data_IF_750842221843
#
_entry.id   IF_750842221843
#
_cell.length_a   1.000
_cell.length_b   1.000
_cell.length_c   1.000
_cell.angle_alpha   90.00
_cell.angle_beta   90.00
_cell.angle_gamma   90.00
#
_symmetry.space_group_name_H-M   'P 1'
#
loop_
_entity.id
_entity.type
_entity.pdbx_description
1 polymer ?
#
# COMPACT_ATOMS: atom_id res chain seq x y z
N UNK A 1 6.47 -4.93 -15.37
CA UNK A 1 7.73 -5.43 -15.65
C UNK A 1 8.21 -4.77 -16.51
N UNK A 2 9.65 -4.27 -16.78
CA UNK A 2 10.04 -3.39 -17.92
C UNK A 2 10.55 -4.12 -19.06
N UNK A 3 11.07 -5.26 -18.56
CA UNK A 3 11.77 -6.27 -20.04
C UNK A 3 11.27 -7.72 -19.95
N UNK A 4 9.88 -8.22 -20.06
CA UNK A 4 9.20 -8.90 -20.30
C UNK A 4 8.00 -9.22 -19.18
N UNK A 5 6.81 -9.78 -20.46
CA UNK A 5 5.54 -9.81 -19.76
C UNK A 5 5.20 -11.23 -18.70
N UNK A 6 3.87 -10.73 -17.74
CA UNK A 6 4.37 -12.08 -17.08
C UNK A 6 3.70 -13.54 -17.77
N UNK A 7 3.61 -13.56 -18.70
CA UNK A 7 2.91 -15.59 -19.94
C UNK A 7 5.08 -15.59 -20.45
N UNK A 8 5.53 -14.36 -20.80
CA UNK A 8 6.60 -14.98 -20.94
C UNK A 8 7.59 -15.42 -20.07
N UNK A 9 7.53 -14.60 -18.60
CA UNK A 9 7.78 -15.47 -17.74
C UNK A 9 7.92 -16.50 -17.56
N UNK A 10 6.33 -17.24 -17.05
CA UNK A 10 5.81 -18.49 -17.49
C UNK A 10 6.13 -19.49 -18.33
N UNK A 11 6.57 -19.17 -19.50
CA UNK A 11 7.48 -19.99 -20.45
C UNK A 11 8.38 -20.27 -20.33
N UNK A 12 9.00 -19.39 -19.90
CA UNK A 12 10.67 -19.85 -19.36
C UNK A 12 10.78 -20.01 -18.05
N UNK A 13 9.99 -20.05 -17.02
CA UNK A 13 9.96 -20.90 -16.15
C UNK A 13 10.12 -22.27 -16.51
N UNK A 14 8.51 -22.84 -17.47
CA UNK A 14 8.53 -23.77 -17.92
C UNK A 14 9.87 -24.59 -18.69
N UNK A 15 10.02 -24.06 -19.12
CA UNK A 15 11.52 -24.99 -20.00
C UNK A 15 12.41 -25.14 -18.80
N UNK A 16 12.46 -24.84 -17.66
CA UNK A 16 13.38 -24.89 -16.76
C UNK A 16 12.72 -26.06 -15.53
N UNK A 17 11.95 -25.74 -15.52
CA UNK A 17 10.71 -26.94 -14.16
C UNK A 17 9.41 -26.50 -14.86
N UNK A 18 8.77 -27.64 -15.49
CA UNK A 18 7.51 -28.25 -15.49
C UNK A 18 6.50 -28.12 -14.64
N UNK A 19 7.12 -28.29 -13.14
CA UNK A 19 6.49 -29.06 -11.58
C UNK A 19 6.10 -27.77 -11.03
N UNK A 20 7.04 -26.66 -10.96
CA UNK A 20 6.85 -25.35 -9.84
C UNK A 20 5.61 -24.57 -10.12
N UNK A 21 4.62 -24.85 -9.15
CA UNK A 21 3.04 -23.71 -9.18
C UNK A 21 3.95 -22.55 -9.85
N UNK A 22 2.55 -22.11 -10.84
CA UNK A 22 3.04 -20.84 -10.80
C UNK A 22 1.32 -19.99 -11.11
N UNK A 23 1.42 -19.16 -9.84
CA UNK A 23 -0.01 -18.32 -10.06
C UNK A 23 -0.43 -16.74 -10.56
N UNK A 24 -1.17 -17.09 -11.45
CA UNK A 24 -0.96 -15.78 -12.13
C UNK A 24 -2.18 -14.72 -11.35
N UNK A 25 -1.64 -13.20 -11.17
CA UNK A 25 -2.38 -12.23 -10.50
C UNK A 25 -2.87 -10.87 -10.90
N UNK A 26 -3.63 -11.16 -11.58
CA UNK A 26 -4.39 -10.33 -12.55
C UNK A 26 -5.13 -8.90 -12.15
N UNK A 27 -5.35 -7.70 -12.63
CA UNK A 27 -6.81 -7.21 -12.35
C UNK A 27 -7.70 -6.93 -13.42
N UNK A 28 -8.11 -8.31 -13.90
CA UNK A 28 -8.88 -8.47 -14.77
C UNK A 28 -9.71 -10.29 -14.78
N UNK A 29 -10.22 -10.61 -14.21
CA UNK A 29 -10.53 -12.34 -14.31
C UNK A 29 -11.20 -12.32 -15.62
N UNK A 30 -10.93 -11.80 -16.59
CA UNK A 30 -11.68 -11.87 -18.24
C UNK A 30 -11.82 -13.43 -18.48
N UNK A 31 -12.21 -14.32 -18.74
CA UNK A 31 -12.21 -15.91 -19.32
C UNK A 31 -10.74 -15.84 -20.25
N UNK A 32 -10.93 -14.87 -21.20
CA UNK A 32 -9.54 -14.63 -21.82
C UNK A 32 -7.92 -14.23 -21.29
N UNK A 33 -8.31 -13.81 -20.64
CA UNK A 33 -6.58 -13.57 -19.03
C UNK A 33 -6.45 -15.23 -18.49
N UNK A 34 -7.83 -15.80 -17.96
CA UNK A 34 -7.17 -17.16 -17.45
C UNK A 34 -6.87 -18.17 -18.47
N UNK A 35 -7.43 -18.10 -19.76
CA UNK A 35 -6.72 -18.85 -20.78
C UNK A 35 -6.17 -18.54 -21.45
N UNK A 36 -5.26 -17.45 -21.06
CA UNK A 36 -3.71 -16.59 -22.05
C UNK A 36 -2.87 -17.48 -20.73
N UNK A 37 -2.89 -16.82 -19.24
CA UNK A 37 -2.75 -17.48 -18.04
C UNK A 37 -2.30 -19.26 -18.24
N UNK A 38 -3.12 -19.73 -18.32
CA UNK A 38 -3.43 -21.30 -19.09
C UNK A 38 -2.36 -21.80 -19.78
N UNK A 39 -2.17 -21.30 -21.19
CA UNK A 39 -1.45 -21.16 -22.40
C UNK A 39 -0.16 -21.09 -21.64
N UNK A 40 0.53 -20.33 -21.22
CA UNK A 40 1.42 -20.03 -20.86
C UNK A 40 2.25 -20.77 -19.97
N UNK A 41 1.13 -21.51 -19.56
CA UNK A 41 1.66 -22.80 -18.49
C UNK A 41 1.47 -22.19 -17.46
N UNK A 42 1.05 -21.41 -16.43
CA UNK A 42 0.49 -21.27 -15.26
C UNK A 42 -0.39 -21.94 -14.73
N UNK A 43 -0.54 -22.67 -13.48
CA UNK A 43 -1.32 -23.22 -13.29
C UNK A 43 -2.45 -22.69 -12.14
N UNK A 44 -2.76 -21.94 -11.50
CA UNK A 44 -3.90 -20.94 -11.22
C UNK A 44 -3.65 -19.37 -11.69
N UNK A 45 -4.91 -19.32 -11.26
CA UNK A 45 -5.54 -17.64 -11.89
C UNK A 45 -6.75 -17.07 -10.80
N UNK A 46 -5.69 -15.89 -9.84
CA UNK A 46 -6.82 -14.86 -9.03
C UNK A 46 -6.63 -13.80 -9.71
N UNK A 47 -7.35 -12.91 -9.50
CA UNK A 47 -8.13 -11.51 -9.58
C UNK A 47 -7.83 -11.06 -8.53
N UNK A 48 -7.44 -9.15 -8.82
CA UNK A 48 -7.48 -8.59 -7.79
C UNK A 48 -8.50 -7.76 -7.69
N UNK A 49 -8.60 -6.76 -6.16
CA UNK A 49 -7.75 -6.86 -5.10
C UNK A 49 -7.65 -8.49 -4.94
N UNK A 50 -6.68 -9.17 -4.07
CA UNK A 50 -6.04 -10.36 -3.65
C UNK A 50 -6.87 -10.38 -2.79
N UNK A 51 -7.87 -11.45 -2.79
CA UNK A 51 -8.86 -11.96 -0.87
C UNK A 51 -7.74 -12.99 -0.76
N UNK A 52 -7.27 -12.90 0.44
CA UNK A 52 -6.15 -13.55 0.94
C UNK A 52 -5.87 -14.89 1.26
N UNK A 53 -7.41 -15.14 1.47
CA UNK A 53 -8.61 -16.84 2.03
C UNK A 53 -8.09 -17.42 0.26
N UNK A 54 -8.46 -16.92 -0.88
CA UNK A 54 -8.48 -17.46 -2.36
C UNK A 54 -6.43 -17.68 -2.77
N UNK A 55 -5.79 -17.19 -2.18
CA UNK A 55 -4.32 -16.78 -2.52
C UNK A 55 -3.75 -18.12 -1.62
N UNK A 56 -3.71 -17.86 -0.46
CA UNK A 56 -3.57 -18.81 0.86
C UNK A 56 -4.04 -20.31 0.50
N UNK A 57 -5.36 -20.30 -0.39
CA UNK A 57 -5.82 -21.80 -0.03
C UNK A 57 -5.44 -22.67 -1.56
N UNK A 58 -5.30 -21.92 -2.82
CA UNK A 58 -4.52 -21.53 -3.95
C UNK A 58 -2.84 -22.38 -3.76
N UNK A 59 -2.17 -21.56 -2.87
CA UNK A 59 -0.72 -22.06 -2.59
C UNK A 59 -0.61 -23.40 -2.20
N UNK A 60 -1.56 -23.49 -0.52
CA UNK A 60 -1.56 -24.33 0.16
C UNK A 60 -2.31 -25.67 -0.50
N UNK A 61 -3.16 -25.43 -2.03
CA UNK A 61 -3.65 -26.76 -2.94
C UNK A 61 -1.80 -27.33 -3.51
N UNK A 62 -1.18 -26.17 -4.16
CA UNK A 62 -0.15 -26.45 -5.11
C UNK A 62 1.28 -27.10 -4.02
N UNK A 63 1.44 -26.41 -2.94
CA UNK A 63 2.04 -27.02 -1.69
C UNK A 63 1.68 -28.42 -1.03
N UNK A 64 0.22 -29.14 -1.37
CA UNK A 64 0.16 -29.71 -0.62
C UNK A 64 -0.20 -30.06 1.11
N UNK A 65 -0.42 -28.71 1.20
CA UNK A 65 -0.51 -28.65 2.88
C UNK A 65 -2.17 -28.28 3.42
N UNK A 66 -2.23 -29.08 4.34
CA UNK A 66 -3.38 -28.54 4.83
C UNK A 66 -3.89 -27.60 5.26
N UNK A 67 -4.91 -26.12 4.37
CA UNK A 67 -5.16 -25.59 5.10
C UNK A 67 -6.41 -25.66 5.61
N UNK A 68 -6.36 -25.27 7.12
CA UNK A 68 -7.42 -24.89 7.81
C UNK A 68 -7.29 -23.52 8.34
N UNK A 69 -8.51 -22.97 7.82
CA UNK A 69 -9.12 -21.31 8.44
C UNK A 69 -10.28 -21.52 9.26
N UNK A 70 -9.94 -21.18 10.60
CA UNK A 70 -11.14 -20.81 11.35
C UNK A 70 -12.16 -19.84 10.34
N UNK A 71 -13.06 -20.36 9.94
CA UNK A 71 -13.95 -19.24 8.80
C UNK A 71 -14.52 -18.29 9.68
N UNK A 72 -14.22 -16.90 10.12
CA UNK A 72 -14.72 -15.67 10.48
C UNK A 72 -15.57 -15.32 8.83
N UNK A 73 -17.03 -15.55 9.00
CA UNK A 73 -17.69 -14.71 7.81
C UNK A 73 -17.85 -13.41 8.31
N UNK A 74 -16.92 -12.49 7.41
CA UNK A 74 -16.82 -11.14 7.88
C UNK A 74 -18.45 -10.89 6.80
N UNK A 75 -19.03 -9.87 7.51
CA UNK A 75 -20.17 -9.35 6.95
C UNK A 75 -19.68 -7.95 6.25
N UNK A 76 -20.85 -8.43 4.91
CA UNK A 76 -20.77 -7.34 3.91
C UNK A 76 -20.89 -5.96 4.31
N UNK A 77 -21.02 -5.35 5.98
CA UNK A 77 -22.23 -4.45 6.56
C UNK A 77 -21.04 -3.51 7.16
N UNK A 78 -20.04 -3.49 7.09
CA UNK A 78 -19.21 -2.17 7.16
C UNK A 78 -19.05 -1.42 6.23
N UNK A 79 -19.68 -0.04 6.05
CA UNK A 79 -19.81 1.07 5.25
C UNK A 79 -18.68 2.55 5.66
N UNK A 80 -17.13 1.30 5.75
CA UNK A 80 -16.30 2.07 6.19
C UNK A 80 -15.31 2.53 4.67
N UNK A 81 -14.89 4.02 4.54
CA UNK A 81 -14.48 3.95 3.42
C UNK A 81 -12.69 3.68 3.64
N UNK A 82 -12.34 2.72 4.25
CA UNK A 82 -10.97 2.39 4.94
C UNK A 82 -11.37 1.17 5.25
N UNK A 83 -11.55 -0.15 5.55
CA UNK A 83 -10.93 -0.81 6.42
C UNK A 83 -9.70 -1.39 6.82
N UNK A 84 -9.97 -0.60 7.99
CA UNK A 84 -9.02 -0.55 9.03
C UNK A 84 -8.13 -1.84 9.73
N UNK A 85 -9.42 -2.38 10.26
CA UNK A 85 -9.83 -3.96 10.53
C UNK A 85 -8.95 -4.94 9.32
N UNK A 86 -9.28 -5.08 8.12
CA UNK A 86 -8.17 -6.03 7.49
C UNK A 86 -7.20 -5.28 7.39
N UNK A 87 -6.49 -3.86 7.11
CA UNK A 87 -4.99 -3.88 7.11
C UNK A 87 -4.15 -4.21 8.47
N UNK A 88 -4.79 -4.09 9.36
CA UNK A 88 -4.48 -4.49 10.60
C UNK A 88 -4.72 -5.81 11.02
N UNK A 89 -5.67 -6.77 10.19
CA UNK A 89 -5.59 -8.26 10.03
C UNK A 89 -4.02 -8.47 9.17
N UNK A 90 -4.05 -8.04 8.02
CA UNK A 90 -3.23 -8.39 6.81
C UNK A 90 -1.89 -7.92 6.59
N UNK A 91 -1.61 -6.83 7.49
CA UNK A 91 -0.66 -6.84 7.34
C UNK A 91 0.72 -6.72 8.97
N UNK A 92 1.93 -6.98 9.09
CA UNK A 92 2.64 -7.44 10.16
C UNK A 92 2.60 -6.08 11.40
N UNK A 93 2.97 -4.91 11.16
CA UNK A 93 2.85 -4.06 11.73
C UNK A 93 1.63 -2.48 11.44
N UNK A 94 1.34 -1.93 12.67
CA UNK A 94 0.96 -0.20 12.52
C UNK A 94 1.72 0.36 12.04
N UNK A 95 3.13 0.53 11.87
CA UNK A 95 3.94 1.28 11.11
C UNK A 95 3.94 0.82 8.81
N UNK A 96 3.97 -0.55 8.71
CA UNK A 96 3.58 -0.85 7.62
C UNK A 96 2.45 -0.23 7.02
N UNK A 97 0.94 -0.30 7.50
CA UNK A 97 -0.01 0.30 7.61
C UNK A 97 -0.07 1.84 7.41
N UNK A 98 1.04 2.75 8.15
CA UNK A 98 0.89 3.81 8.47
C UNK A 98 1.65 4.52 7.07
N UNK A 99 3.16 3.77 6.83
CA UNK A 99 3.59 4.09 5.47
C UNK A 99 2.96 3.98 4.07
N UNK A 100 1.91 2.84 4.11
CA UNK A 100 1.32 2.19 3.11
C UNK A 100 0.07 3.44 2.69
N UNK A 101 -0.45 4.14 3.82
CA UNK A 101 -1.60 5.31 4.40
C UNK A 101 -0.94 6.27 3.42
N UNK A 102 -0.30 6.63 3.67
CA UNK A 102 0.91 7.81 3.80
C UNK A 102 1.14 7.77 2.21
N UNK A 103 1.69 6.74 1.68
CA UNK A 103 1.97 6.44 0.13
C UNK A 103 0.99 6.50 -0.21
N UNK A 104 -0.53 6.30 -0.21
CA UNK A 104 -1.48 5.82 -1.05
C UNK A 104 -2.07 8.02 -0.92
N UNK A 105 -1.92 8.29 0.03
CA UNK A 105 -2.16 9.77 0.33
C UNK A 105 -1.32 10.93 -0.40
N UNK A 106 -0.37 10.26 -0.71
CA UNK A 106 0.74 11.08 -1.84
C UNK A 106 0.25 11.03 -3.09
N UNK A 107 -0.22 9.41 -3.50
CA UNK A 107 -0.46 9.43 -4.88
C UNK A 107 -1.73 10.12 -5.23
N UNK A 108 -2.89 9.61 -4.38
CA UNK A 108 -4.09 10.81 -4.53
C UNK A 108 -3.79 12.08 -4.64
N UNK A 109 -2.63 12.99 -4.15
CA UNK A 109 -2.86 14.40 -4.34
C UNK A 109 -1.90 14.60 -5.34
N UNK A 110 -1.12 13.73 -6.15
CA UNK A 110 -0.37 13.92 -7.29
C UNK A 110 -0.20 13.19 -8.13
N UNK A 111 -0.47 12.42 -8.06
CA UNK A 111 -1.18 10.70 -9.51
C UNK A 111 -1.73 11.53 -9.86
N UNK A 112 -2.45 10.59 -9.06
CA UNK A 112 -4.24 10.80 -9.54
C UNK A 112 -4.85 12.17 -9.01
N UNK A 113 -4.58 13.18 -9.07
CA UNK A 113 -5.02 14.45 -8.95
C UNK A 113 -5.65 14.74 -10.18
N UNK A 114 -5.21 14.45 -11.51
CA UNK A 114 -5.96 14.84 -12.93
C UNK A 114 -7.31 14.14 -12.89
N UNK A 115 -7.19 12.99 -12.68
CA UNK A 115 -7.89 11.69 -13.03
C UNK A 115 -9.38 12.60 -13.57
N UNK A 116 -10.10 12.85 -12.99
CA UNK A 116 -11.58 13.73 -12.83
C UNK A 116 -11.34 14.65 -13.94
N UNK A 117 -10.78 15.85 -14.50
CA UNK A 117 -10.38 16.52 -15.39
C UNK A 117 -9.98 15.96 -16.25
N UNK A 118 -9.16 14.31 -16.76
CA UNK A 118 -8.65 13.79 -17.61
C UNK A 118 -9.87 13.19 -18.04
N UNK A 119 -10.97 12.63 -17.28
CA UNK A 119 -12.32 11.83 -18.13
C UNK A 119 -13.02 13.03 -18.22
N UNK A 120 -13.26 14.41 -18.06
CA UNK A 120 -14.17 15.05 -18.68
C UNK A 120 -13.67 15.46 -19.66
N UNK A 121 -12.46 15.90 -20.11
CA UNK A 121 -11.66 16.20 -21.09
C UNK A 121 -11.74 15.09 -22.27
N UNK A 122 -11.63 13.72 -22.14
CA UNK A 122 -11.79 12.68 -22.44
C UNK A 122 -9.88 11.96 -22.96
N UNK A 123 -9.42 11.99 -22.18
CA UNK A 123 -7.52 11.85 -22.37
C UNK A 123 -7.67 10.64 -22.55
N UNK A 124 -6.57 10.27 -23.07
CA UNK A 124 -6.35 9.35 -23.71
C UNK A 124 -5.81 8.26 -22.70
N UNK A 125 -5.34 8.60 -21.57
CA UNK A 125 -4.11 8.04 -20.47
C UNK A 125 -5.49 7.79 -19.52
N UNK A 126 -6.37 8.40 -19.44
CA UNK A 126 -7.70 7.95 -18.22
C UNK A 126 -7.98 6.62 -18.20
N UNK A 127 -8.06 6.31 -18.81
CA UNK A 127 -8.16 4.72 -18.68
C UNK A 127 -6.94 3.63 -17.78
N UNK A 128 -5.65 3.79 -18.42
CA UNK A 128 -4.44 3.69 -17.78
C UNK A 128 -4.75 3.96 -15.89
N UNK A 129 -4.61 5.32 -15.70
CA UNK A 129 -4.64 6.36 -14.54
C UNK A 129 -5.29 5.77 -13.83
N UNK A 130 -7.12 5.58 -14.38
CA UNK A 130 -7.86 4.93 -13.51
C UNK A 130 -8.10 3.33 -13.28
N UNK A 131 -7.53 2.82 -14.69
CA UNK A 131 -6.34 1.68 -13.94
C UNK A 131 -5.99 1.33 -12.73
N UNK A 132 -4.52 2.16 -12.61
CA UNK A 132 -3.68 2.13 -11.48
C UNK A 132 -4.92 2.28 -10.31
N UNK A 133 -5.24 3.39 -9.92
CA UNK A 133 -6.47 4.07 -9.23
C UNK A 133 -7.19 2.20 -8.63
N UNK A 134 -7.86 1.81 -9.54
CA UNK A 134 -8.87 0.83 -8.79
C UNK A 134 -8.00 -0.56 -8.16
N UNK A 135 -6.68 -0.52 -8.99
CA UNK A 135 -5.55 -1.35 -7.97
C UNK A 135 -5.07 -1.44 -6.47
N UNK A 136 -5.08 0.21 -6.25
CA UNK A 136 -4.51 0.45 -5.45
C UNK A 136 -5.91 0.59 -4.51
N UNK A 137 -6.76 0.95 -4.66
CA UNK A 137 -8.37 1.51 -3.55
C UNK A 137 -8.38 -0.14 -3.05
N UNK A 138 -8.02 -1.66 -4.14
CA UNK A 138 -8.72 -2.83 -3.91
C UNK A 138 -7.50 -3.31 -2.69
N UNK A 139 -6.62 -2.73 -2.77
CA UNK A 139 -5.25 -3.20 -1.89
C UNK A 139 -5.69 -2.95 -0.74
N UNK A 140 -6.21 -1.35 -0.49
CA UNK A 140 -6.54 -1.13 0.83
C UNK A 140 -8.23 -0.84 1.15
N UNK A 141 -8.62 -2.38 0.49
CA UNK A 141 -10.30 -2.44 0.79
C UNK A 141 -11.00 -0.79 1.10
N UNK A 142 -10.52 0.26 -0.20
CA UNK A 142 -11.25 1.43 -0.16
C UNK A 142 -12.50 1.43 -1.16
N UNK A 143 -13.37 0.17 -0.40
CA UNK A 143 -14.38 0.30 -0.80
C UNK A 143 -15.00 0.49 -2.09
N UNK A 144 -15.65 1.37 -1.58
CA UNK A 144 -16.73 2.64 -2.70
C UNK A 144 -15.50 3.06 -3.66
N UNK A 145 -14.20 3.64 -3.19
CA UNK A 145 -13.76 4.57 -4.38
C UNK A 145 -13.11 3.10 -5.31
N UNK A 146 -12.77 1.69 -5.15
CA UNK A 146 -12.72 0.75 -6.15
C UNK A 146 -14.30 0.57 -6.53
N UNK A 147 -15.64 0.50 -6.12
CA UNK A 147 -16.51 -0.41 -6.72
C UNK A 147 -16.47 0.73 -7.97
N UNK A 148 -16.44 2.45 -7.74
CA UNK A 148 -16.77 3.28 -8.93
C UNK A 148 -15.65 3.35 -9.76
N UNK A 149 -14.18 3.01 -9.62
CA UNK A 149 -13.56 2.68 -10.10
C UNK A 149 -13.42 2.30 -11.83
N UNK A 150 -14.00 0.40 -10.85
CA UNK A 150 -14.51 -0.60 -11.23
C UNK A 150 -15.85 -0.48 -12.38
N UNK A 151 -16.72 0.47 -12.31
CA UNK A 151 -17.40 0.23 -12.73
C UNK A 151 -17.37 1.55 -14.17
N UNK A 152 -16.34 2.34 -13.89
CA UNK A 152 -15.67 3.44 -14.92
C UNK A 152 -14.65 2.43 -16.30
N UNK A 153 -13.71 2.01 -15.26
CA UNK A 153 -13.00 0.97 -16.06
C UNK A 153 -14.10 -0.44 -16.64
N UNK A 154 -15.03 -0.72 -16.46
CA UNK A 154 -16.06 -1.90 -17.51
C UNK A 154 -16.91 -0.90 -18.41
N UNK A 155 -16.86 0.25 -18.16
CA UNK A 155 -17.75 1.03 -18.96
C UNK A 155 -16.77 1.35 -20.46
N UNK A 156 -15.60 1.52 -20.03
CA UNK A 156 -14.01 1.55 -20.94
C UNK A 156 -14.21 0.87 -21.82
N UNK A 157 -13.55 -0.28 -20.89
CA UNK A 157 -13.68 -1.75 -21.74
C UNK A 157 -15.03 -1.95 -22.72
N UNK A 158 -16.34 -1.57 -22.26
CA UNK A 158 -17.52 -2.06 -22.99
C UNK A 158 -17.99 -0.65 -24.33
N UNK A 159 -17.03 0.15 -24.60
CA UNK A 159 -16.95 1.31 -24.78
C UNK A 159 -18.02 2.15 -24.68
N UNK A 160 -18.84 2.54 -23.42
CA UNK A 160 -19.74 3.23 -23.33
C UNK A 160 -19.56 4.42 -22.88
N UNK A 161 -20.29 5.08 -22.84
CA UNK A 161 -19.83 6.23 -22.49
C UNK A 161 -19.88 6.93 -20.87
N UNK A 162 -18.83 7.25 -20.31
CA UNK A 162 -18.69 8.06 -19.30
C UNK A 162 -19.43 9.43 -19.13
N UNK A 163 -20.19 9.20 -18.39
CA UNK A 163 -21.51 10.85 -18.07
C UNK A 163 -20.90 11.13 -16.91
N UNK A 164 -21.12 12.30 -16.16
CA UNK A 164 -21.07 13.67 -15.28
C UNK A 164 -21.29 12.82 -14.29
N UNK A 165 -22.20 11.89 -13.59
CA UNK A 165 -22.43 11.57 -12.45
C UNK A 165 -21.55 10.67 -11.66
N UNK A 166 -20.84 9.28 -13.25
CA UNK A 166 -19.79 8.78 -12.95
C UNK A 166 -18.21 9.69 -12.41
N UNK A 167 -17.97 10.46 -12.90
CA UNK A 167 -17.19 11.72 -12.74
C UNK A 167 -17.15 11.98 -11.39
N UNK A 168 -18.60 12.52 -11.18
CA UNK A 168 -19.18 12.93 -9.77
C UNK A 168 -18.98 12.17 -8.60
N UNK A 169 -18.97 10.70 -9.30
CA UNK A 169 -19.33 9.73 -7.99
C UNK A 169 -17.67 9.60 -7.72
N UNK A 170 -16.68 9.11 -8.90
CA UNK A 170 -15.60 9.22 -8.77
C UNK A 170 -14.70 10.30 -7.50
N UNK A 171 -14.89 11.74 -7.80
CA UNK A 171 -15.05 12.89 -7.28
C UNK A 171 -15.14 12.87 -5.50
N UNK A 172 -16.61 11.93 -5.16
CA UNK A 172 -16.58 12.09 -3.94
C UNK A 172 -15.90 11.15 -3.42
N UNK A 173 -15.99 9.92 -3.65
CA UNK A 173 -15.22 8.84 -3.38
C UNK A 173 -13.74 9.41 -2.94
N UNK A 174 -13.12 9.48 -3.59
CA UNK A 174 -11.31 10.31 -3.76
C UNK A 174 -11.30 11.30 -2.60
N UNK A 175 -12.33 11.92 -2.47
CA UNK A 175 -12.62 13.26 -1.79
C UNK A 175 -12.65 12.38 0.11
N UNK A 176 -13.65 11.49 0.21
CA UNK A 176 -13.98 10.56 0.93
C UNK A 176 -13.13 9.92 1.97
N UNK A 177 -12.19 9.59 0.73
CA UNK A 177 -11.02 8.70 0.99
C UNK A 177 -9.81 9.40 1.73
N UNK A 178 -9.45 10.50 1.47
CA UNK A 178 -8.39 11.94 1.59
C UNK A 178 -9.17 12.02 3.29
N UNK A 179 -10.17 12.56 3.44
CA UNK A 179 -10.65 13.05 4.78
C UNK A 179 -10.13 11.84 5.43
N UNK A 180 -10.54 10.69 5.18
CA UNK A 180 -10.16 9.44 6.30
C UNK A 180 -8.86 9.55 6.35
N UNK A 181 -7.89 9.64 5.41
CA UNK A 181 -6.67 9.58 5.60
C UNK A 181 -6.31 10.72 6.39
N UNK A 182 -6.56 11.71 6.32
CA UNK A 182 -6.39 12.99 7.10
C UNK A 182 -6.40 12.34 8.41
N UNK A 183 -7.77 11.83 9.03
CA UNK A 183 -8.37 11.62 10.27
C UNK A 183 -7.33 10.61 11.03
N UNK A 184 -7.31 9.85 10.58
CA UNK A 184 -6.52 8.81 10.99
C UNK A 184 -4.41 9.13 10.81
N UNK A 185 -4.22 10.06 10.43
CA UNK A 185 -2.53 10.70 10.40
C UNK A 185 -3.01 11.75 11.52
N UNK A 186 -3.90 12.35 11.64
CA UNK A 186 -4.37 13.32 13.50
C UNK A 186 -4.04 12.06 14.16
N UNK A 187 -4.88 10.87 14.66
CA UNK A 187 -5.23 9.73 15.24
C UNK A 187 -3.85 9.23 15.78
N UNK A 188 -2.67 9.23 14.68
CA UNK A 188 -1.48 8.43 14.89
C UNK A 188 -0.84 9.68 15.53
N UNK A 189 -0.97 10.87 14.83
CA UNK A 189 -0.10 12.75 16.01
C UNK A 189 -0.85 12.16 17.79
N UNK A 190 -2.02 11.80 17.65
CA UNK A 190 -2.26 11.94 19.46
C UNK A 190 -1.79 10.80 20.08
N UNK A 191 -1.71 9.82 18.75
CA UNK A 191 -1.16 8.68 20.24
C UNK A 191 0.28 8.82 20.37
N UNK A 192 1.09 9.60 19.49
CA UNK A 192 2.45 10.14 19.42
C UNK A 192 2.47 11.09 20.84
N UNK A 193 2.10 11.61 20.78
CA UNK A 193 1.54 12.87 21.83
C UNK A 193 1.71 12.11 23.28
N UNK A 194 1.28 11.60 23.54
CA UNK A 194 1.74 10.41 25.04
C UNK A 194 2.91 9.99 24.94
N UNK A 195 4.24 10.39 24.11
CA UNK A 195 5.50 9.83 24.16
C UNK A 195 6.14 10.80 25.14
N UNK A 196 6.80 9.80 25.80
CA UNK A 196 7.40 10.65 27.51
C UNK A 196 8.46 11.45 27.15
N UNK A 197 8.25 13.15 27.64
CA UNK A 197 9.09 13.63 27.59
C UNK A 197 10.71 13.25 28.81
N UNK A 198 11.67 13.44 27.64
CA UNK A 198 12.99 12.64 28.40
C UNK A 198 13.74 14.06 29.29
N UNK A 199 14.20 13.60 29.98
CA UNK A 199 16.18 14.25 30.75
C UNK A 199 16.89 14.58 29.76
N UNK A 200 17.42 15.67 30.04
CA UNK A 200 18.49 16.06 28.91
C UNK A 200 19.62 14.99 28.54
N UNK A 201 19.85 13.75 30.08
CA UNK A 201 20.97 12.48 30.18
C UNK A 201 20.13 11.42 29.00
N UNK A 202 18.80 11.25 29.43
CA UNK A 202 17.78 10.13 29.17
C UNK A 202 17.84 10.47 26.91
N UNK A 203 17.70 11.80 26.96
CA UNK A 203 17.55 12.10 25.53
C UNK A 203 18.99 11.71 24.77
N UNK A 204 19.94 12.17 25.65
CA UNK A 204 21.52 11.61 25.51
C UNK A 204 21.57 10.62 24.48
N UNK A 205 21.53 9.52 25.95
CA UNK A 205 21.45 8.40 26.02
C UNK A 205 20.80 7.59 24.67
N UNK A 206 19.43 7.98 24.56
CA UNK A 206 18.67 7.70 23.51
C UNK A 206 19.58 8.05 22.12
N UNK A 207 19.39 9.14 21.97
CA UNK A 207 20.65 9.80 20.64
C UNK A 207 21.60 8.64 20.53
N UNK A 208 22.53 8.75 21.41
CA UNK A 208 23.83 7.60 21.19
C UNK A 208 23.13 6.08 20.82
N UNK A 209 22.78 5.34 21.84
CA UNK A 209 21.82 4.45 21.51
C UNK A 209 21.56 4.22 19.75
N UNK A 210 20.68 5.56 19.47
CA UNK A 210 20.21 5.32 18.05
C UNK A 210 21.30 5.49 16.64
N UNK A 211 22.03 6.08 17.14
CA UNK A 211 23.31 6.20 16.21
C UNK A 211 24.06 5.05 16.40
N UNK A 212 24.52 4.51 17.67
CA UNK A 212 25.52 3.13 17.07
C UNK A 212 24.58 1.99 16.61
N UNK A 213 23.47 2.27 16.83
CA UNK A 213 22.31 1.35 15.84
C UNK A 213 22.35 0.95 14.95
N UNK A 214 22.28 2.19 14.09
CA UNK A 214 21.88 3.26 12.45
C UNK A 214 23.69 2.53 12.42
N UNK A 215 25.06 2.77 13.00
CA UNK A 215 26.30 2.56 11.97
C UNK A 215 26.14 0.76 12.32
N UNK A 216 26.03 0.21 13.53
CA UNK A 216 26.08 -1.12 13.11
C UNK A 216 24.95 -1.79 12.49
N UNK A 217 24.52 -1.50 12.08
CA UNK A 217 22.98 -2.20 10.95
C UNK A 217 21.91 -2.87 11.94
N UNK A 218 22.18 -2.12 13.06
CA UNK A 218 20.87 -2.93 14.21
C UNK A 218 19.97 -2.53 13.94
N UNK A 219 18.61 -3.71 14.35
CA UNK A 219 17.25 -2.88 13.71
C UNK A 219 17.19 -1.98 14.80
N UNK A 220 16.58 -1.08 14.66
CA UNK A 220 16.30 0.65 15.80
C UNK A 220 14.80 0.08 15.63
N UNK A 221 13.95 -0.19 16.95
CA UNK A 221 12.64 -0.09 17.04
C UNK A 221 11.88 1.30 17.14
N UNK A 222 10.46 1.49 16.06
CA UNK A 222 10.15 2.36 15.84
C UNK A 222 9.54 3.62 17.08
N UNK A 223 9.18 2.89 18.26
CA UNK A 223 8.89 3.66 19.34
C UNK A 223 10.29 4.93 19.87
N UNK A 224 11.34 4.45 19.80
CA UNK A 224 12.76 4.41 20.07
C UNK A 224 12.96 5.89 19.57
N UNK A 225 12.81 6.07 17.29
CA UNK A 225 13.56 6.64 16.81
C UNK A 225 12.36 7.76 17.14
N UNK A 226 10.54 7.70 17.22
CA UNK A 226 9.77 8.32 17.06
C UNK A 226 9.77 8.91 18.95
N UNK A 227 10.22 8.58 19.30
CA UNK A 227 10.77 9.22 21.10
C UNK A 227 11.79 10.29 21.00
N UNK A 228 12.88 9.64 19.99
CA UNK A 228 13.61 10.53 19.64
C UNK A 228 13.40 12.12 19.26
N UNK A 229 12.78 11.89 18.13
CA UNK A 229 11.81 13.01 17.23
C UNK A 229 11.09 14.11 17.65
N UNK A 230 10.39 13.39 18.90
CA UNK A 230 9.43 14.12 19.72
C UNK A 230 9.93 14.61 20.82
N UNK A 231 11.01 14.41 21.29
CA UNK A 231 12.26 15.14 22.28
C UNK A 231 12.92 15.98 21.32
N UNK A 232 13.39 16.44 20.35
CA UNK A 232 13.89 17.50 19.64
C UNK A 232 12.87 18.27 18.64
N UNK A 233 11.71 18.00 18.77
CA UNK A 233 10.73 18.97 17.77
C UNK A 233 11.05 20.43 18.18
N UNK A 234 11.42 20.42 19.32
CA UNK A 234 12.15 22.48 19.96
C UNK A 234 13.64 22.89 19.63
N UNK A 235 13.99 21.66 19.00
CA UNK A 235 15.49 22.17 18.58
C UNK A 235 16.24 21.52 16.90
N UNK A 236 15.37 20.86 16.83
CA UNK A 236 15.83 20.36 15.42
C UNK A 236 14.48 20.48 14.53
N UNK A 237 14.89 21.12 13.27
CA UNK A 237 13.82 22.02 12.36
C UNK A 237 13.38 20.55 11.77
N UNK A 238 11.77 20.80 11.51
CA UNK A 238 10.43 20.04 11.39
C UNK A 238 11.10 19.15 10.06
N UNK A 239 11.75 19.97 8.54
CA UNK A 239 11.92 19.61 7.60
C UNK A 239 13.25 18.37 7.81
N UNK A 240 14.01 18.53 8.54
CA UNK A 240 15.49 17.43 8.93
C UNK A 240 14.56 15.92 9.50
N UNK A 241 13.76 16.84 10.75
CA UNK A 241 12.78 15.07 11.40
C UNK A 241 12.14 14.69 10.57
N UNK A 242 11.56 15.02 9.77
CA UNK A 242 10.39 14.45 8.43
C UNK A 242 11.98 13.68 7.21
N UNK A 243 13.04 14.39 6.98
CA UNK A 243 13.33 13.58 6.85
C UNK A 243 13.91 12.52 7.30
N UNK A 244 14.31 12.70 8.42
CA UNK A 244 14.72 11.23 8.92
C UNK A 244 14.43 10.61 9.37
N UNK A 245 12.65 10.53 9.57
CA UNK A 245 11.54 9.63 9.98
C UNK A 245 11.42 9.09 8.35
N UNK A 246 11.57 9.84 6.99
CA UNK A 246 11.73 8.93 5.63
C UNK A 246 12.52 8.14 5.83
N UNK A 247 13.99 8.24 5.75
CA UNK A 247 15.02 7.36 5.97
C UNK A 247 14.64 6.25 6.52
N UNK A 248 14.71 6.39 8.18
CA UNK A 248 14.54 5.63 9.27
C UNK A 248 13.04 4.53 8.46
N UNK A 249 11.95 5.35 8.01
CA UNK A 249 11.38 4.52 7.20
C UNK A 249 10.99 3.86 6.33
N UNK A 250 12.16 4.16 5.37
CA UNK A 250 12.65 3.44 3.84
C UNK A 250 13.51 2.33 4.37
N UNK A 251 13.83 2.29 5.51
CA UNK A 251 15.37 1.56 5.65
C UNK A 251 16.35 1.68 5.33
N UNK A 252 16.89 3.09 5.01
CA UNK A 252 17.86 3.98 4.55
C UNK A 252 18.90 4.10 5.59
N UNK A 253 19.24 3.40 6.54
CA UNK A 253 19.99 3.56 7.69
C UNK A 253 21.20 4.13 7.59
N UNK A 254 21.94 3.53 6.48
CA UNK A 254 23.10 4.82 6.26
C UNK A 254 22.74 6.27 5.92
N UNK A 255 21.58 7.00 5.46
CA UNK A 255 21.10 8.13 4.83
C UNK A 255 20.71 8.67 6.72
N UNK A 256 19.76 7.57 6.96
CA UNK A 256 19.26 8.25 8.38
C UNK A 256 20.15 8.38 9.28
N UNK A 257 21.62 7.77 9.39
CA UNK A 257 23.07 7.99 10.02
C UNK A 257 23.60 9.43 9.56
N UNK A 258 23.58 9.82 8.36
CA UNK A 258 23.83 10.94 7.55
C UNK A 258 23.23 12.19 8.36
N UNK A 259 22.21 11.87 8.36
CA UNK A 259 21.18 12.83 8.39
C UNK A 259 21.52 13.08 10.51
N UNK A 260 21.20 12.08 10.86
CA UNK A 260 21.65 12.20 12.36
C UNK A 260 22.54 12.45 13.32
N UNK A 261 23.74 12.48 12.56
CA UNK A 261 25.12 12.96 12.67
C UNK A 261 25.17 14.83 12.07
N UNK A 262 24.30 15.10 11.31
CA UNK A 262 24.12 16.66 10.82
C UNK A 262 23.48 17.36 12.28
N UNK A 263 22.96 16.89 12.55
CA UNK A 263 21.95 17.44 13.66
C UNK A 263 23.07 18.03 15.07
N UNK A 264 23.09 19.33 15.47
CA UNK A 264 23.97 19.58 16.36
C UNK A 264 23.38 20.16 17.64
N UNK A 265 23.36 18.60 18.66
CA UNK A 265 22.71 18.31 19.45
C UNK A 265 23.55 18.29 20.71
#
# INVERSE_FOLDING_TARGET
>A
MPVMNGYEAAKHIREHDKNIPIIALSAAALLEDVQKAKESGMNAHIGKPIETDELYRTIAEYCHVAFERAYIKESKDNCEVLDIEYLNKNFSSKESIDKLLKKFSHELNNEFKDITSMLLTKDGNAPVLLHALKGVSGNLRANELYTVCQNIDAKYRAKLPIDEKDIEALTSAIEEVKERLKELHVESKKDSAKIQKLSKDELRELYFEIRDGLLNGNIIKTHKYETLQHNLTDIIDADELDLFESAMSDLEYERAFEILNSWKL
#
